data_IF_944002434192
#
_entry.id   IF_944002434192
#
_cell.length_a   1.000
_cell.length_b   1.000
_cell.length_c   1.000
_cell.angle_alpha   90.00
_cell.angle_beta   90.00
_cell.angle_gamma   90.00
#
_symmetry.space_group_name_H-M   'P 1'
#
loop_
_entity.id
_entity.type
_entity.pdbx_description
1 polymer ?
#
# COMPACT_ATOMS: atom_id res chain seq x y z
N UNK A 1 16.90 2.07 -9.52
CA UNK A 1 16.96 1.87 -7.73
C UNK A 1 15.92 3.10 -7.62
N UNK A 2 14.20 2.34 -7.57
CA UNK A 2 13.52 3.42 -6.79
C UNK A 2 13.53 3.45 -5.33
N UNK A 3 14.12 4.41 -4.89
CA UNK A 3 13.39 4.88 -3.20
C UNK A 3 12.39 5.54 -3.13
N UNK A 4 11.55 4.89 -2.32
CA UNK A 4 10.13 5.54 -1.72
C UNK A 4 10.58 6.38 -0.53
N UNK A 5 10.10 7.53 -0.21
CA UNK A 5 9.84 8.52 1.20
C UNK A 5 8.47 8.11 1.54
N UNK A 6 8.70 7.56 2.80
CA UNK A 6 7.25 7.69 3.56
C UNK A 6 6.85 8.14 4.74
N UNK A 7 5.84 9.31 4.22
CA UNK A 7 5.71 10.23 5.56
C UNK A 7 3.87 10.15 5.85
N UNK A 8 3.78 9.46 7.32
CA UNK A 8 2.68 8.55 8.27
C UNK A 8 1.94 8.50 7.10
N UNK A 9 2.61 7.10 6.43
CA UNK A 9 2.07 6.20 5.67
C UNK A 9 1.66 6.62 3.88
N UNK A 10 1.87 8.11 3.82
CA UNK A 10 1.74 8.80 1.83
C UNK A 10 2.75 8.36 1.89
N UNK A 11 3.10 7.76 0.01
CA UNK A 11 4.33 8.16 -0.19
C UNK A 11 5.18 9.58 -0.65
N UNK A 12 5.59 10.34 0.25
CA UNK A 12 5.46 11.86 -0.08
C UNK A 12 6.54 12.05 -1.82
N UNK A 13 7.49 11.00 -1.66
CA UNK A 13 8.87 11.43 -2.27
C UNK A 13 9.54 10.15 -3.13
N UNK A 14 9.32 10.21 -4.32
CA UNK A 14 10.07 9.35 -5.07
C UNK A 14 11.79 10.25 -5.48
N UNK A 15 12.60 9.39 -6.08
CA UNK A 15 13.58 10.26 -6.76
C UNK A 15 13.51 11.04 -7.90
N UNK A 16 12.58 10.87 -8.78
CA UNK A 16 12.06 11.64 -9.48
C UNK A 16 10.88 12.67 -9.89
N UNK A 17 10.02 12.74 -8.76
CA UNK A 17 9.29 13.59 -8.20
C UNK A 17 8.23 13.64 -7.34
N UNK A 18 7.60 14.47 -7.05
CA UNK A 18 7.08 14.74 -5.55
C UNK A 18 5.43 14.87 -5.90
N UNK A 19 4.48 13.87 -4.57
CA UNK A 19 3.70 13.78 -4.39
C UNK A 19 2.32 13.03 -5.49
N UNK A 20 1.46 13.71 -6.19
CA UNK A 20 0.58 13.63 -7.11
C UNK A 20 1.47 13.19 -8.16
N UNK A 21 2.45 13.50 -8.97
CA UNK A 21 3.99 13.13 -9.83
C UNK A 21 3.80 11.06 -9.61
N UNK A 22 3.70 11.10 -7.91
CA UNK A 22 4.39 9.58 -7.61
C UNK A 22 3.64 8.41 -7.90
N UNK A 23 2.86 8.59 -8.41
CA UNK A 23 1.87 7.77 -9.06
C UNK A 23 2.05 7.34 -10.72
N UNK A 24 2.45 8.75 -10.99
CA UNK A 24 2.93 9.22 -12.47
C UNK A 24 3.98 8.60 -12.39
N UNK A 25 4.41 8.72 -11.94
CA UNK A 25 6.36 8.67 -11.99
C UNK A 25 6.48 6.96 -11.63
N UNK A 26 6.19 6.03 -11.00
CA UNK A 26 5.65 4.86 -10.89
C UNK A 26 5.83 4.19 -12.47
N UNK A 27 4.30 4.43 -12.65
CA UNK A 27 3.65 4.09 -14.12
C UNK A 27 5.01 3.98 -14.90
N UNK A 28 5.95 4.12 -15.97
CA UNK A 28 6.49 4.25 -16.71
C UNK A 28 8.11 3.34 -16.25
N UNK A 29 8.00 2.84 -15.10
CA UNK A 29 9.32 2.13 -14.38
C UNK A 29 8.97 0.72 -14.34
N UNK A 30 6.93 0.77 -13.85
CA UNK A 30 6.39 -0.22 -13.98
C UNK A 30 6.03 -1.01 -15.12
N UNK A 31 5.37 -0.36 -16.05
CA UNK A 31 5.27 -0.74 -17.28
C UNK A 31 6.25 -1.22 -18.02
N UNK A 32 7.36 -0.69 -18.08
CA UNK A 32 8.82 -1.29 -18.82
C UNK A 32 9.14 -2.05 -18.46
N UNK A 33 8.86 -2.78 -17.16
CA UNK A 33 8.82 -3.88 -16.10
C UNK A 33 8.05 -5.17 -16.28
N UNK A 34 6.65 -4.88 -16.67
CA UNK A 34 5.91 -5.71 -16.84
C UNK A 34 5.36 -6.37 -15.58
N UNK A 35 5.15 -5.56 -14.62
CA UNK A 35 4.83 -6.02 -13.27
C UNK A 35 3.37 -6.48 -13.12
N UNK A 36 3.47 -7.73 -12.49
CA UNK A 36 2.42 -8.63 -12.33
C UNK A 36 0.84 -8.42 -12.94
N UNK A 37 0.28 -9.07 -13.70
CA UNK A 37 -1.04 -8.51 -14.15
C UNK A 37 -1.74 -9.54 -12.78
N UNK A 38 -2.89 -9.02 -12.18
CA UNK A 38 -3.76 -9.70 -11.09
C UNK A 38 -5.11 -9.97 -11.87
N UNK A 39 -4.89 -11.30 -12.16
CA UNK A 39 -6.01 -12.04 -12.22
C UNK A 39 -7.26 -12.51 -11.02
N UNK A 40 -7.85 -11.39 -11.16
CA UNK A 40 -8.71 -11.50 -9.98
C UNK A 40 -10.51 -12.01 -10.69
N UNK A 41 -10.78 -12.60 -10.25
CA UNK A 41 -12.37 -13.23 -10.60
C UNK A 41 -13.09 -12.97 -9.13
N UNK A 42 -14.01 -11.65 -9.32
CA UNK A 42 -14.35 -10.89 -8.56
C UNK A 42 -15.55 -11.61 -8.62
N UNK A 43 -16.55 -12.13 -7.54
CA UNK A 43 -17.40 -12.73 -6.98
C UNK A 43 -18.83 -11.44 -6.87
N UNK A 44 -19.24 -11.04 -7.82
CA UNK A 44 -20.53 -9.89 -7.22
C UNK A 44 -21.76 -10.55 -7.18
N UNK A 45 -22.67 -9.93 -5.90
CA UNK A 45 -23.63 -10.83 -5.27
C UNK A 45 -24.79 -11.15 -6.27
N UNK A 46 -24.71 -10.86 -7.44
CA UNK A 46 -25.43 -10.88 -8.78
C UNK A 46 -25.13 -12.00 -9.85
N UNK A 47 -23.66 -12.30 -9.88
CA UNK A 47 -23.18 -13.14 -10.77
C UNK A 47 -21.09 -12.89 -10.90
N UNK A 48 -20.73 -14.28 -10.87
CA UNK A 48 -19.35 -14.29 -11.25
C UNK A 48 -18.91 -13.00 -12.04
N UNK A 49 -18.20 -11.68 -12.74
CA UNK A 49 -17.44 -11.57 -13.54
C UNK A 49 -16.02 -11.34 -13.53
N UNK A 50 -15.62 -11.83 -14.36
CA UNK A 50 -13.82 -11.97 -14.92
C UNK A 50 -13.98 -10.70 -15.37
N UNK A 51 -12.46 -9.81 -14.41
CA UNK A 51 -11.80 -8.28 -15.38
C UNK A 51 -10.61 -8.33 -14.67
N UNK A 52 -9.83 -8.27 -16.02
CA UNK A 52 -8.13 -8.23 -16.45
C UNK A 52 -8.11 -6.51 -14.82
N UNK A 53 -7.29 -6.44 -13.88
CA UNK A 53 -7.14 -5.58 -13.27
C UNK A 53 -5.42 -4.59 -13.30
N UNK A 54 -5.37 -3.98 -14.11
CA UNK A 54 -3.54 -3.65 -14.31
C UNK A 54 -2.87 -2.29 -13.02
N UNK A 55 -2.94 -2.73 -12.10
CA UNK A 55 -2.17 -2.07 -10.92
C UNK A 55 -0.76 -2.11 -10.72
N UNK A 56 0.11 -1.56 -11.39
CA UNK A 56 1.37 -1.90 -11.49
C UNK A 56 1.95 -0.93 -10.34
N UNK A 57 1.72 0.23 -10.52
CA UNK A 57 1.91 0.59 -9.06
C UNK A 57 1.95 0.86 -7.70
N UNK A 58 0.65 0.22 -7.24
CA UNK A 58 0.08 -0.07 -6.19
C UNK A 58 0.33 -0.89 -5.62
N UNK A 59 1.18 -2.06 -6.43
CA UNK A 59 1.71 -3.17 -6.23
C UNK A 59 2.92 -2.77 -5.42
N UNK A 60 3.64 -2.15 -6.23
CA UNK A 60 5.17 -1.72 -5.79
C UNK A 60 4.85 -1.08 -4.20
N UNK A 61 3.73 0.18 -4.03
CA UNK A 61 3.92 1.04 -3.20
C UNK A 61 3.18 -0.24 -2.00
N UNK A 62 2.36 -0.96 -2.04
CA UNK A 62 1.63 -2.17 -1.02
C UNK A 62 3.25 -2.58 -0.66
N UNK A 63 3.80 -3.27 -1.60
CA UNK A 63 4.90 -3.92 -0.78
C UNK A 63 6.08 -3.13 -0.05
N UNK A 64 6.29 -2.20 -0.67
CA UNK A 64 7.11 -0.88 0.01
C UNK A 64 6.34 -0.58 1.53
N UNK A 65 4.79 -0.53 1.61
CA UNK A 65 4.37 -0.19 2.39
C UNK A 65 4.43 -0.82 3.68
N UNK A 66 4.20 -2.29 3.18
CA UNK A 66 4.28 -3.67 4.02
C UNK A 66 5.24 -4.12 4.60
N UNK A 67 6.67 -3.72 4.01
CA UNK A 67 7.62 -4.10 4.40
C UNK A 67 8.12 -2.63 6.04
N UNK A 68 7.45 -1.65 5.39
CA UNK A 68 7.65 -0.61 6.47
C UNK A 68 7.17 -1.11 7.62
N UNK A 69 5.68 -1.20 7.41
CA UNK A 69 4.91 -1.81 8.60
C UNK A 69 5.51 -3.00 9.23
N UNK A 70 6.23 -3.55 8.69
CA UNK A 70 6.97 -4.84 9.39
C UNK A 70 8.12 -4.10 10.24
N UNK A 71 8.70 -3.55 10.10
CA UNK A 71 10.13 -2.75 10.46
C UNK A 71 9.04 -1.63 12.04
N UNK A 72 7.94 -0.86 11.71
CA UNK A 72 7.73 -0.26 13.15
C UNK A 72 6.61 -0.43 13.84
N UNK A 73 6.06 -1.33 13.06
CA UNK A 73 4.83 -1.57 14.13
C UNK A 73 4.62 -3.18 14.48
N UNK A 74 4.71 -3.14 16.11
CA UNK A 74 4.63 -4.36 16.92
C UNK A 74 3.55 -5.61 16.09
N UNK A 75 4.09 -6.95 16.50
CA UNK A 75 3.94 -7.94 16.02
C UNK A 75 2.21 -8.02 16.09
N UNK A 76 1.42 -7.87 17.12
CA UNK A 76 0.46 -8.27 17.61
C UNK A 76 -0.84 -7.36 17.36
N UNK A 77 -0.03 -5.81 17.26
CA UNK A 77 -0.73 -4.71 16.94
C UNK A 77 -1.00 -4.60 14.93
N UNK A 78 -0.07 -5.23 14.34
CA UNK A 78 0.25 -6.02 13.20
C UNK A 78 -0.60 -6.82 12.85
N UNK A 79 -1.46 -7.70 13.76
CA UNK A 79 -2.25 -9.00 13.30
C UNK A 79 -3.76 -8.24 13.15
N UNK A 80 -4.00 -7.77 14.11
CA UNK A 80 -5.33 -6.58 14.55
C UNK A 80 -5.37 -5.74 12.97
N UNK A 81 -4.56 -4.78 13.01
CA UNK A 81 -4.80 -4.16 11.74
C UNK A 81 -4.88 -5.38 10.22
N UNK A 82 -4.11 -5.82 10.32
CA UNK A 82 -4.60 -7.11 9.38
C UNK A 82 -5.81 -7.86 9.21
N UNK A 83 -6.46 -7.99 10.18
CA UNK A 83 -7.79 -8.34 10.59
C UNK A 83 -8.89 -7.38 10.04
N UNK A 84 -8.26 -5.89 10.57
CA UNK A 84 -9.39 -4.84 10.57
C UNK A 84 -9.43 -4.38 9.34
N UNK A 85 -8.19 -4.22 8.49
CA UNK A 85 -8.00 -4.20 6.59
C UNK A 85 -8.67 -5.20 6.18
N UNK A 86 -8.93 -6.42 6.25
CA UNK A 86 -10.23 -7.46 5.85
C UNK A 86 -11.54 -6.82 5.81
N UNK A 87 -11.93 -6.60 7.31
CA UNK A 87 -13.36 -6.26 6.93
C UNK A 87 -13.21 -4.46 6.47
N UNK A 88 -11.97 -3.53 6.58
CA UNK A 88 -12.22 -2.55 5.58
C UNK A 88 -12.83 -2.90 3.96
N UNK A 89 -12.16 -3.72 3.43
CA UNK A 89 -12.14 -4.27 2.17
C UNK A 89 -13.57 -4.93 1.81
N UNK A 90 -14.05 -4.99 3.15
CA UNK A 90 -15.43 -6.01 2.59
C UNK A 90 -16.51 -4.70 2.74
N UNK A 91 -16.10 -4.02 3.91
CA UNK A 91 -17.10 -2.49 3.33
C UNK A 91 -17.26 -1.56 2.48
N UNK A 92 -16.18 -1.82 1.98
CA UNK A 92 -15.66 -1.06 0.96
C UNK A 92 -16.60 -1.53 -0.64
N UNK A 93 -16.16 -2.50 -0.58
CA UNK A 93 -16.97 -4.07 -1.64
C UNK A 93 -18.46 -3.60 -1.11
N UNK A 94 -19.46 -3.18 -0.78
CA UNK A 94 -20.79 -3.20 -0.38
C UNK A 94 -21.28 -1.99 -0.62
N UNK A 95 -20.01 -1.08 -0.34
CA UNK A 95 -20.46 0.64 -0.44
C UNK A 95 -20.66 1.19 0.93
N UNK A 96 -20.43 0.76 2.21
CA UNK A 96 -20.45 0.97 3.38
C UNK A 96 -19.59 2.22 3.60
N UNK A 97 -19.10 3.23 2.84
CA UNK A 97 -17.92 4.23 3.07
C UNK A 97 -18.75 5.36 3.96
N UNK A 98 -19.82 6.01 4.16
CA UNK A 98 -20.07 7.01 4.93
C UNK A 98 -20.85 6.28 6.54
N UNK A 99 -20.52 4.68 6.46
CA UNK A 99 -21.23 4.43 7.60
C UNK A 99 -20.73 4.65 8.70
N UNK A 100 -20.85 4.61 10.14
CA UNK A 100 -20.21 4.53 11.30
C UNK A 100 -19.13 3.85 11.75
N UNK A 101 -19.95 2.81 11.32
CA UNK A 101 -18.84 1.20 11.43
C UNK A 101 -17.53 1.31 10.52
N UNK A 102 -17.74 1.79 8.83
CA UNK A 102 -16.18 2.47 8.57
C UNK A 102 -15.60 3.38 9.24
N UNK A 103 -16.22 4.66 9.54
CA UNK A 103 -15.50 5.74 10.24
C UNK A 103 -14.89 4.67 11.57
N UNK A 104 -15.01 3.81 12.20
CA UNK A 104 -14.60 3.16 13.54
C UNK A 104 -13.46 2.50 13.10
N UNK A 105 -14.03 2.07 12.15
CA UNK A 105 -12.49 0.55 11.57
C UNK A 105 -11.29 1.53 10.56
N UNK A 106 -11.68 2.95 10.24
CA UNK A 106 -10.75 3.98 9.86
C UNK A 106 -10.29 5.01 10.92
N UNK A 107 -10.54 5.19 11.76
CA UNK A 107 -9.66 5.58 12.97
C UNK A 107 -8.91 4.63 13.56
N UNK A 108 -9.30 3.71 13.42
CA UNK A 108 -7.96 2.72 13.96
C UNK A 108 -7.09 2.25 13.58
N UNK A 109 -7.27 2.18 11.73
CA UNK A 109 -6.51 2.07 11.14
C UNK A 109 -5.33 3.66 11.15
N UNK A 110 -6.12 4.62 10.81
CA UNK A 110 -5.28 5.91 11.39
C UNK A 110 -3.74 6.00 12.43
N UNK A 111 -5.02 4.98 13.53
CA UNK A 111 -3.71 4.96 14.68
C UNK A 111 -2.93 4.39 14.50
N UNK A 112 -2.90 3.52 13.80
CA UNK A 112 -1.87 2.62 13.20
C UNK A 112 -0.56 3.10 12.65
N UNK A 113 -1.07 3.66 11.80
CA UNK A 113 -0.32 4.61 10.86
C UNK A 113 0.41 5.76 11.05
N UNK A 114 0.11 6.16 13.04
CA UNK A 114 0.94 7.43 12.86
C UNK A 114 2.53 7.32 12.79
N UNK A 115 2.73 6.28 13.69
CA UNK A 115 4.19 5.99 13.87
C UNK A 115 4.98 5.35 12.68
N UNK A 116 4.62 5.64 11.79
CA UNK A 116 4.96 4.37 10.45
C UNK A 116 5.61 5.74 9.22
N UNK A 117 6.89 6.18 10.03
CA UNK A 117 7.36 7.01 9.05
C UNK A 117 8.78 6.56 8.60
N UNK A 118 9.57 6.49 7.54
CA UNK A 118 10.51 5.80 6.95
C UNK A 118 11.06 6.34 5.53
N UNK A 119 12.12 5.29 5.05
CA UNK A 119 12.54 5.12 3.81
C UNK A 119 12.79 3.62 3.48
N UNK A 120 12.57 3.16 2.58
CA UNK A 120 12.31 2.19 1.81
C UNK A 120 13.30 2.43 -0.12
N UNK A 121 14.07 1.60 0.51
CA UNK A 121 14.59 1.12 -1.59
C UNK A 121 14.37 0.16 -1.92
N UNK A 122 13.83 0.16 -3.07
CA UNK A 122 12.91 -0.77 -3.76
C UNK A 122 13.67 -0.93 -5.27
N UNK A 123 14.25 -2.79 -5.51
CA UNK A 123 14.31 -2.98 -6.59
C UNK A 123 13.32 -3.69 -7.18
N UNK A 124 13.00 -3.30 -8.67
CA UNK A 124 12.14 -3.59 -9.56
C UNK A 124 12.80 -4.21 -10.79
N UNK A 125 12.61 -5.71 -10.70
CA UNK A 125 13.23 -6.25 -11.68
C UNK A 125 11.98 -7.71 -12.44
N UNK A 126 11.45 -7.43 -14.08
CA UNK A 126 10.84 -8.14 -14.14
C UNK A 126 9.43 -8.90 -13.69
N UNK A 127 8.66 -8.45 -13.23
CA UNK A 127 7.59 -8.48 -12.81
C UNK A 127 7.33 -8.33 -11.27
N UNK A 128 8.75 -8.08 -10.69
CA UNK A 128 8.75 -8.38 -8.98
C UNK A 128 9.33 -7.10 -8.49
N UNK A 129 8.95 -6.51 -7.47
CA UNK A 129 9.46 -5.53 -6.74
C UNK A 129 10.29 -6.44 -5.67
N UNK A 130 11.19 -6.35 -4.99
CA UNK A 130 11.80 -6.79 -3.96
C UNK A 130 12.83 -5.42 -3.12
N UNK A 131 12.32 -5.29 -1.84
CA UNK A 131 12.55 -4.39 -1.08
C UNK A 131 14.14 -4.60 -0.89
N UNK A 132 14.99 -4.04 -0.44
CA UNK A 132 16.91 -3.99 -0.60
C UNK A 132 17.19 -3.64 0.95
N UNK A 133 16.49 -2.37 1.25
CA UNK A 133 16.81 -1.42 2.38
C UNK A 133 15.52 -0.69 3.03
N UNK A 134 15.77 -0.27 3.78
CA UNK A 134 14.78 -0.17 4.62
C UNK A 134 15.50 0.69 5.73
N UNK A 135 14.97 2.64 6.17
CA UNK A 135 15.54 3.17 7.59
C UNK A 135 14.06 3.68 8.07
N UNK A 136 14.36 3.65 8.99
CA UNK A 136 13.24 4.30 10.16
C UNK A 136 13.94 6.00 10.17
N UNK A 137 12.86 6.67 10.43
CA UNK A 137 13.06 8.23 10.48
C UNK A 137 13.32 8.32 12.08
N UNK A 138 14.31 8.85 12.66
CA UNK A 138 14.31 9.16 14.38
C UNK A 138 13.39 9.72 14.41
N UNK A 139 12.88 9.56 15.43
CA UNK A 139 12.07 11.06 16.18
C UNK A 139 12.56 11.76 17.34
N UNK A 140 13.51 12.61 16.73
CA UNK A 140 14.10 13.56 17.43
C UNK A 140 12.94 14.10 18.79
N UNK A 141 13.00 13.15 20.02
CA UNK A 141 12.20 13.75 20.85
C UNK A 141 12.92 15.25 21.50
#
# INVERSE_FOLDING_TARGET
>A
MLILEFYVCVATRSNSSFQLSTYIAVKPSTILNRIHDQQTVQLSFLAQSRGVYETPGLTLLHAAHHDLEVLCLDREVRKIKTELSTRMAEQVYNGFWFSPEFEYTRRCVEASQEMVTGSVSLKVYKGNGRCKYRRMQEFKS
#
